data_IF_695324168743
#
_entry.id   IF_695324168743
#
_cell.length_a   1.000
_cell.length_b   1.000
_cell.length_c   1.000
_cell.angle_alpha   90.00
_cell.angle_beta   90.00
_cell.angle_gamma   90.00
#
_symmetry.space_group_name_H-M   'P 1'
#
loop_
_entity.id
_entity.type
_entity.pdbx_description
1 polymer ?
#
# COMPACT_ATOMS: atom_id res chain seq x y z
N UNK A 1 -48.04 55.84 37.28
CA UNK A 1 -46.40 55.00 36.84
C UNK A 1 -46.72 53.77 37.14
N UNK A 2 -47.11 52.91 36.63
CA UNK A 2 -47.54 51.73 36.77
C UNK A 2 -48.06 50.71 36.00
N UNK A 3 -47.78 50.85 34.46
CA UNK A 3 -48.47 50.09 33.35
C UNK A 3 -47.27 49.23 32.70
N UNK A 4 -45.69 49.95 32.74
CA UNK A 4 -45.03 48.74 31.72
C UNK A 4 -44.80 47.76 32.36
N UNK A 5 -45.16 47.35 33.70
CA UNK A 5 -44.32 46.19 33.71
C UNK A 5 -45.44 44.61 33.37
N UNK A 6 -46.83 44.93 33.03
CA UNK A 6 -47.16 44.00 32.81
C UNK A 6 -47.24 43.40 31.10
N UNK A 7 -46.64 44.57 30.55
CA UNK A 7 -46.75 44.45 29.05
C UNK A 7 -45.65 43.48 29.01
N UNK A 8 -44.67 43.79 29.22
CA UNK A 8 -43.13 43.53 29.40
C UNK A 8 -43.11 41.58 29.27
N UNK A 9 -44.15 41.41 30.61
CA UNK A 9 -44.33 40.29 31.06
C UNK A 9 -44.97 39.13 29.82
N UNK A 10 -46.37 39.92 29.38
CA UNK A 10 -46.93 39.46 28.24
C UNK A 10 -46.23 39.22 26.92
N UNK A 11 -45.05 40.25 26.98
CA UNK A 11 -44.29 40.07 25.44
C UNK A 11 -43.68 38.90 25.68
N UNK A 12 -42.94 38.92 27.15
CA UNK A 12 -41.89 37.41 27.07
C UNK A 12 -42.77 36.18 26.86
N UNK A 13 -43.68 36.60 27.25
CA UNK A 13 -44.60 34.79 26.98
C UNK A 13 -45.10 34.49 26.13
N UNK A 14 -45.38 35.63 24.91
CA UNK A 14 -46.06 35.37 23.66
C UNK A 14 -44.67 34.94 23.23
N UNK A 15 -43.57 35.72 23.42
CA UNK A 15 -41.65 34.92 22.46
C UNK A 15 -41.64 33.65 22.77
N UNK A 16 -41.78 33.28 24.06
CA UNK A 16 -41.44 31.78 24.65
C UNK A 16 -42.46 30.85 24.11
N UNK A 17 -43.86 31.12 23.79
CA UNK A 17 -44.57 30.59 22.95
C UNK A 17 -44.28 30.24 21.64
N UNK A 18 -44.10 31.01 20.88
CA UNK A 18 -43.77 30.90 19.45
C UNK A 18 -42.07 30.46 19.23
N UNK A 19 -41.11 30.56 20.18
CA UNK A 19 -40.39 29.94 19.79
C UNK A 19 -40.26 28.43 20.42
N UNK A 20 -40.96 27.96 20.99
CA UNK A 20 -41.28 26.42 21.30
C UNK A 20 -41.72 25.62 20.05
N UNK A 21 -42.88 26.88 19.50
CA UNK A 21 -43.84 26.09 18.18
C UNK A 21 -42.77 25.98 16.52
N UNK A 22 -41.80 26.93 16.68
CA UNK A 22 -40.89 26.73 15.48
C UNK A 22 -40.41 25.92 15.92
N UNK A 23 -39.60 25.29 17.02
CA UNK A 23 -37.97 24.42 17.33
C UNK A 23 -39.60 23.02 17.09
N UNK A 24 -40.44 22.76 17.71
CA UNK A 24 -41.30 21.52 17.49
C UNK A 24 -41.33 21.07 16.19
N UNK A 25 -42.22 22.18 15.15
CA UNK A 25 -42.20 22.11 13.84
C UNK A 25 -41.03 21.74 13.42
N UNK A 26 -39.90 22.04 13.39
CA UNK A 26 -38.34 21.77 12.83
C UNK A 26 -38.25 20.48 12.86
N UNK A 27 -38.04 19.80 14.36
CA UNK A 27 -38.00 18.48 14.83
C UNK A 27 -39.08 17.70 14.32
N UNK A 28 -40.04 17.94 14.19
CA UNK A 28 -41.04 16.88 13.41
C UNK A 28 -40.45 16.69 11.97
N UNK A 29 -40.73 18.10 11.06
CA UNK A 29 -40.28 18.31 9.47
C UNK A 29 -38.90 17.68 9.10
N UNK A 30 -37.88 17.52 9.95
CA UNK A 30 -36.62 16.48 10.47
C UNK A 30 -36.70 15.03 10.75
N UNK A 31 -37.68 14.97 11.11
CA UNK A 31 -38.41 13.40 11.59
C UNK A 31 -39.07 12.45 10.90
N UNK A 32 -39.91 13.33 10.23
CA UNK A 32 -40.46 13.13 8.95
C UNK A 32 -39.91 12.83 7.82
N UNK A 33 -38.51 13.43 7.60
CA UNK A 33 -37.94 13.60 6.50
C UNK A 33 -36.93 12.67 6.77
N UNK A 34 -36.43 12.05 7.47
CA UNK A 34 -35.90 11.07 8.51
C UNK A 34 -36.57 9.35 8.15
N UNK A 35 -37.26 9.18 8.40
CA UNK A 35 -38.61 7.95 8.60
C UNK A 35 -38.64 7.61 7.46
N UNK A 36 -38.88 9.06 6.26
CA UNK A 36 -39.14 8.84 4.76
C UNK A 36 -37.91 8.49 3.79
N UNK A 37 -36.53 8.70 4.30
CA UNK A 37 -35.59 8.85 3.86
C UNK A 37 -35.01 6.73 4.49
N UNK A 38 -35.20 6.52 5.23
CA UNK A 38 -35.10 5.06 5.59
C UNK A 38 -36.19 4.02 5.26
N UNK A 39 -37.41 4.52 5.16
CA UNK A 39 -38.62 4.06 4.44
C UNK A 39 -38.17 3.84 2.94
N UNK A 40 -37.48 4.87 2.07
CA UNK A 40 -37.26 4.95 0.85
C UNK A 40 -36.27 4.05 0.38
N UNK A 41 -34.75 3.86 1.62
CA UNK A 41 -33.91 2.43 1.50
C UNK A 41 -34.30 1.43 1.53
N UNK A 42 -35.27 1.05 2.59
CA UNK A 42 -36.11 0.00 2.77
C UNK A 42 -36.47 -0.75 1.33
N UNK A 43 -37.58 0.59 0.82
CA UNK A 43 -37.83 0.38 -0.13
C UNK A 43 -36.97 -0.25 -1.43
N UNK A 44 -35.79 0.18 -1.49
CA UNK A 44 -34.79 -0.23 -2.60
C UNK A 44 -33.81 -1.38 -2.38
N UNK A 45 -34.05 -1.74 -1.15
CA UNK A 45 -33.63 -3.01 -0.39
C UNK A 45 -34.79 -4.14 -0.85
N UNK A 46 -35.88 -3.85 -0.67
CA UNK A 46 -36.92 -4.93 -1.10
C UNK A 46 -37.43 -5.21 -2.48
N UNK A 47 -36.89 -3.88 -3.51
CA UNK A 47 -37.48 -4.37 -4.79
C UNK A 47 -36.32 -3.31 -5.36
N UNK A 48 -35.49 -4.41 -5.53
CA UNK A 48 -34.04 -4.16 -6.39
C UNK A 48 -34.09 -3.54 -7.96
N UNK A 49 -35.27 -3.85 -8.06
CA UNK A 49 -35.78 -3.56 -9.88
C UNK A 49 -36.06 -2.14 -9.89
N UNK A 50 -36.79 -1.69 -8.71
CA UNK A 50 -36.84 -0.44 -8.73
C UNK A 50 -35.61 1.00 -8.75
N UNK A 51 -34.83 0.43 -8.19
CA UNK A 51 -33.14 0.75 -7.76
C UNK A 51 -32.93 0.70 -9.91
N UNK A 52 -32.82 -0.25 -10.13
CA UNK A 52 -32.28 -0.27 -11.68
C UNK A 52 -33.21 0.84 -12.34
N UNK A 53 -34.11 0.84 -12.39
CA UNK A 53 -34.94 2.22 -13.37
C UNK A 53 -34.63 3.55 -12.76
N UNK A 54 -34.69 3.31 -11.33
CA UNK A 54 -34.29 4.94 -11.04
C UNK A 54 -32.48 5.03 -11.50
N UNK A 55 -31.63 4.62 -11.35
CA UNK A 55 -30.30 4.67 -12.03
C UNK A 55 -30.52 4.94 -13.41
N UNK A 56 -31.33 3.87 -14.21
CA UNK A 56 -31.23 4.08 -15.77
C UNK A 56 -32.04 4.94 -16.00
N UNK A 57 -32.76 6.08 -15.20
CA UNK A 57 -33.36 7.46 -15.89
C UNK A 57 -32.18 8.72 -15.34
N UNK A 58 -31.43 8.50 -14.13
CA UNK A 58 -30.48 9.69 -13.61
C UNK A 58 -28.84 9.57 -14.89
N UNK A 59 -28.96 8.28 -14.77
CA UNK A 59 -27.30 7.93 -15.51
C UNK A 59 -27.86 7.30 -16.62
N UNK A 60 -28.15 7.78 -17.87
CA UNK A 60 -28.11 6.85 -19.15
C UNK A 60 -26.53 6.81 -19.45
N UNK A 61 -25.97 5.30 -19.12
CA UNK A 61 -24.58 5.60 -19.95
C UNK A 61 -25.26 4.53 -20.75
N UNK A 62 -24.29 4.63 -22.37
CA UNK A 62 -24.33 3.93 -23.73
C UNK A 62 -24.30 2.30 -23.00
N UNK A 63 -25.57 1.57 -22.73
CA UNK A 63 -24.72 0.41 -22.68
C UNK A 63 -24.97 -0.39 -23.95
N UNK A 64 -23.43 0.01 -24.73
CA UNK A 64 -23.26 -0.69 -25.52
C UNK A 64 -23.93 -2.57 -25.54
N UNK A 65 -24.56 -3.00 -26.50
CA UNK A 65 -24.95 -3.99 -26.78
C UNK A 65 -23.78 -5.12 -26.85
N UNK A 66 -22.93 -6.02 -26.16
CA UNK A 66 -23.16 -7.25 -26.22
C UNK A 66 -22.72 -7.92 -27.18
N UNK A 67 -21.67 -7.83 -27.78
CA UNK A 67 -21.51 -8.30 -29.14
C UNK A 67 -21.53 -9.78 -28.64
N UNK A 68 -21.86 -10.72 -28.96
CA UNK A 68 -21.63 -11.74 -28.87
C UNK A 68 -20.07 -12.27 -29.37
N UNK A 69 -19.03 -12.74 -29.03
CA UNK A 69 -17.75 -12.69 -29.21
C UNK A 69 -17.66 -13.92 -29.76
N UNK A 70 -17.31 -14.30 -30.78
CA UNK A 70 -17.48 -15.81 -31.57
C UNK A 70 -16.24 -16.21 -31.08
N UNK A 71 -15.85 -17.11 -30.98
CA UNK A 71 -14.89 -17.67 -29.95
C UNK A 71 -14.01 -18.15 -31.51
N UNK A 72 -12.83 -17.89 -31.76
CA UNK A 72 -12.27 -17.92 -32.86
C UNK A 72 -11.72 -19.60 -32.83
N UNK A 73 -11.91 -20.14 -34.08
CA UNK A 73 -11.68 -21.76 -34.41
C UNK A 73 -10.16 -22.08 -34.30
N UNK A 74 -10.19 -23.14 -33.44
CA UNK A 74 -8.88 -23.70 -32.83
C UNK A 74 -7.94 -23.16 -33.89
N UNK A 75 -7.72 -23.57 -35.31
CA UNK A 75 -7.15 -22.85 -36.61
C UNK A 75 -6.21 -21.81 -36.45
N UNK A 76 -7.07 -21.08 -35.87
CA UNK A 76 -6.85 -19.96 -35.81
C UNK A 76 -5.59 -19.41 -34.70
N UNK A 77 -5.81 -20.23 -33.27
CA UNK A 77 -4.70 -20.24 -32.45
C UNK A 77 -3.26 -20.73 -33.01
N UNK A 78 -3.11 -21.64 -34.15
CA UNK A 78 -1.72 -22.52 -34.47
C UNK A 78 -1.61 -21.38 -35.82
N UNK A 79 -2.26 -20.24 -36.42
CA UNK A 79 -1.37 -19.77 -37.22
C UNK A 79 -0.94 -18.26 -36.36
N UNK A 80 0.66 -18.66 -36.47
CA UNK A 80 1.72 -18.28 -35.83
C UNK A 80 1.71 -16.84 -36.43
N UNK A 81 1.49 -15.79 -35.89
CA UNK A 81 1.49 -14.27 -36.57
C UNK A 81 3.30 -14.26 -37.10
N UNK A 82 3.39 -14.88 -38.02
CA UNK A 82 4.67 -14.40 -39.25
C UNK A 82 4.14 -12.92 -39.16
N UNK A 83 5.39 -11.77 -38.91
CA UNK A 83 5.32 -10.54 -38.71
C UNK A 83 4.46 -9.61 -37.52
N UNK A 84 4.86 -9.83 -36.20
CA UNK A 84 5.36 -8.90 -35.48
C UNK A 84 6.75 -8.77 -35.54
N UNK A 85 7.19 -7.98 -37.23
CA UNK A 85 8.81 -7.18 -36.86
C UNK A 85 8.19 -6.50 -35.91
N UNK A 86 9.19 -6.76 -35.00
CA UNK A 86 9.40 -5.64 -33.66
C UNK A 86 10.07 -4.35 -34.52
N UNK A 87 9.94 -3.57 -34.67
CA UNK A 87 10.75 -2.39 -35.43
C UNK A 87 11.54 -2.74 -34.18
N UNK A 88 12.72 -2.71 -35.02
CA UNK A 88 14.26 -2.26 -34.88
C UNK A 88 14.45 -0.64 -35.13
N UNK A 89 13.64 -0.28 -34.08
CA UNK A 89 14.45 1.16 -33.62
C UNK A 89 15.84 0.69 -33.73
N UNK A 90 16.92 1.27 -34.20
CA UNK A 90 18.57 1.39 -34.30
C UNK A 90 18.30 1.35 -33.32
N UNK A 91 19.63 0.35 -32.26
CA UNK A 91 19.82 0.26 -31.55
C UNK A 91 21.00 1.20 -30.96
N UNK A 92 20.53 2.52 -31.05
CA UNK A 92 22.36 3.16 -30.72
C UNK A 92 22.84 2.30 -29.69
N UNK A 93 24.07 2.16 -30.06
CA UNK A 93 24.97 1.12 -29.43
C UNK A 93 25.21 2.19 -27.65
N UNK A 94 24.65 1.01 -26.86
CA UNK A 94 24.33 1.71 -25.48
C UNK A 94 25.70 2.15 -25.03
N UNK A 95 25.18 3.09 -24.27
CA UNK A 95 26.87 3.65 -23.43
C UNK A 95 27.27 2.75 -22.66
N UNK A 96 28.82 2.96 -21.96
CA UNK A 96 29.78 2.51 -21.12
C UNK A 96 28.72 2.31 -19.72
N UNK A 97 28.03 2.93 -19.62
CA UNK A 97 27.12 3.50 -18.54
C UNK A 97 26.19 2.45 -18.00
N UNK A 98 25.09 2.68 -19.25
CA UNK A 98 24.30 1.94 -19.22
C UNK A 98 24.66 0.33 -19.24
N UNK A 99 25.44 0.07 -20.34
CA UNK A 99 25.81 -1.43 -20.09
C UNK A 99 26.13 -1.91 -18.27
N UNK A 100 26.66 -1.24 -17.56
CA UNK A 100 27.32 -1.52 -16.45
C UNK A 100 25.62 -1.14 -15.82
N UNK A 101 25.11 -0.21 -15.49
CA UNK A 101 23.86 -0.64 -15.32
C UNK A 101 22.60 -1.79 -15.35
N UNK A 102 22.60 -2.25 -16.63
CA UNK A 102 21.63 -3.36 -17.40
C UNK A 102 22.80 -4.88 -17.07
N UNK A 103 23.96 -4.94 -16.98
CA UNK A 103 25.03 -6.12 -16.51
C UNK A 103 25.03 -6.59 -17.70
N UNK A 104 25.08 -8.16 -18.31
CA UNK A 104 25.11 -9.09 -18.98
C UNK A 104 24.02 -9.58 -18.94
N UNK A 105 23.77 -10.39 -20.05
CA UNK A 105 22.89 -11.60 -20.07
C UNK A 105 23.19 -12.86 -18.97
N UNK A 106 24.60 -12.94 -18.20
CA UNK A 106 24.88 -14.08 -17.88
C UNK A 106 24.77 -13.32 -16.54
N UNK A 107 24.73 -12.46 -16.15
CA UNK A 107 24.64 -11.77 -14.73
C UNK A 107 22.85 -11.70 -14.56
N UNK A 108 22.22 -11.41 -15.33
CA UNK A 108 20.67 -11.63 -15.36
C UNK A 108 20.51 -12.75 -14.78
N UNK A 109 20.94 -14.33 -15.62
CA UNK A 109 21.17 -15.49 -15.21
C UNK A 109 21.00 -16.04 -13.73
N UNK A 110 22.28 -15.66 -13.12
CA UNK A 110 22.78 -15.69 -11.69
C UNK A 110 21.30 -14.82 -10.75
N UNK A 111 21.24 -13.72 -11.42
CA UNK A 111 20.39 -13.37 -10.09
C UNK A 111 19.24 -14.11 -10.86
N UNK A 112 18.57 -14.38 -11.91
CA UNK A 112 17.19 -15.22 -11.85
C UNK A 112 17.60 -16.22 -11.13
N UNK A 113 18.34 -17.46 -11.41
CA UNK A 113 18.63 -18.50 -10.50
C UNK A 113 18.63 -18.15 -9.08
N UNK A 114 19.20 -17.22 -8.69
CA UNK A 114 19.49 -16.93 -7.08
C UNK A 114 17.88 -16.51 -6.78
N UNK A 115 16.89 -15.58 -7.07
CA UNK A 115 15.99 -15.21 -6.70
C UNK A 115 15.00 -16.42 -6.53
N UNK A 116 14.79 -17.08 -7.75
CA UNK A 116 13.74 -18.69 -8.01
C UNK A 116 13.96 -19.34 -6.77
N UNK A 117 15.12 -19.44 -6.28
CA UNK A 117 15.49 -20.29 -5.44
C UNK A 117 15.27 -20.00 -4.01
N UNK A 118 15.42 -18.93 -3.49
CA UNK A 118 14.96 -17.42 -2.70
C UNK A 118 14.20 -17.96 -1.99
N UNK A 119 12.75 -17.26 -3.21
CA UNK A 119 11.43 -16.77 -2.88
C UNK A 119 10.50 -18.31 -3.49
N UNK A 120 11.47 -19.37 -4.16
CA UNK A 120 10.40 -20.32 -4.73
C UNK A 120 9.44 -19.88 -5.40
N UNK A 121 9.88 -19.21 -6.39
CA UNK A 121 8.91 -18.95 -7.57
C UNK A 121 9.94 -19.95 -9.11
N UNK A 122 9.12 -20.20 -9.79
CA UNK A 122 9.16 -21.26 -10.57
C UNK A 122 10.60 -20.27 -11.57
N UNK A 123 11.47 -20.75 -12.36
CA UNK A 123 12.53 -20.00 -13.20
C UNK A 123 12.05 -19.70 -14.39
N UNK A 124 11.11 -20.05 -14.80
CA UNK A 124 10.69 -18.69 -16.38
C UNK A 124 10.27 -17.70 -15.74
N UNK A 125 9.08 -18.14 -14.69
CA UNK A 125 8.43 -17.08 -14.13
C UNK A 125 9.75 -15.43 -13.56
N UNK A 126 10.23 -15.84 -12.70
CA UNK A 126 11.52 -15.41 -12.12
C UNK A 126 12.08 -14.91 -13.64
N UNK A 127 12.66 -15.57 -14.32
CA UNK A 127 13.21 -14.86 -15.59
C UNK A 127 12.39 -13.67 -16.35
N UNK A 128 11.30 -14.21 -16.17
CA UNK A 128 10.16 -12.63 -17.27
C UNK A 128 10.35 -11.29 -16.10
N UNK A 129 10.20 -11.63 -14.77
CA UNK A 129 10.61 -10.41 -13.84
C UNK A 129 11.15 -9.60 -14.16
N UNK A 130 12.68 -10.64 -13.94
CA UNK A 130 14.05 -10.24 -13.99
C UNK A 130 13.77 -9.50 -14.94
N UNK A 131 14.09 -9.80 -17.05
CA UNK A 131 13.71 -9.14 -17.95
C UNK A 131 13.08 -7.83 -17.67
N UNK A 132 12.08 -7.93 -17.36
CA UNK A 132 10.74 -7.02 -17.48
C UNK A 132 11.67 -5.74 -16.50
N UNK A 133 12.08 -6.01 -15.16
CA UNK A 133 12.64 -4.75 -14.57
C UNK A 133 14.05 -5.01 -15.46
N UNK A 134 14.98 -5.22 -15.79
CA UNK A 134 15.86 -4.70 -16.78
C UNK A 134 15.67 -3.81 -17.73
N UNK A 135 14.43 -3.97 -18.60
CA UNK A 135 14.04 -3.56 -19.45
C UNK A 135 13.10 -2.29 -19.29
N UNK A 136 12.43 -1.90 -17.62
CA UNK A 136 11.41 -0.68 -17.58
C UNK A 136 13.43 0.26 -16.64
N UNK A 137 14.23 -0.60 -16.33
CA UNK A 137 15.16 0.21 -15.64
C UNK A 137 16.24 0.85 -16.74
N UNK A 138 16.20 0.40 -17.85
CA UNK A 138 16.61 1.05 -19.22
C UNK A 138 16.14 2.20 -19.14
N UNK A 139 15.07 1.99 -19.49
CA UNK A 139 14.04 3.27 -19.84
C UNK A 139 13.65 4.36 -18.81
N UNK A 140 13.66 4.20 -17.43
CA UNK A 140 13.73 4.80 -16.56
C UNK A 140 15.24 5.24 -16.18
N UNK A 141 16.24 4.89 -16.36
CA UNK A 141 17.65 5.14 -15.49
C UNK A 141 17.61 5.04 -13.97
N UNK A 142 17.21 3.85 -13.74
CA UNK A 142 17.47 2.98 -12.22
C UNK A 142 17.92 1.80 -12.35
N UNK A 143 18.75 1.56 -11.24
CA UNK A 143 19.12 0.16 -11.02
C UNK A 143 18.34 -1.02 -11.60
N UNK A 144 18.53 -1.81 -12.06
CA UNK A 144 17.44 -2.98 -11.83
C UNK A 144 17.65 -3.78 -11.14
N UNK A 145 18.61 -4.01 -10.04
CA UNK A 145 19.01 -4.98 -8.75
C UNK A 145 18.01 -3.88 -7.64
N UNK A 146 18.20 -2.51 -8.02
CA UNK A 146 17.25 -2.10 -6.72
C UNK A 146 15.80 -2.36 -6.98
N UNK A 147 14.92 -2.61 -8.14
CA UNK A 147 13.64 -2.56 -8.66
C UNK A 147 13.38 -4.18 -8.40
N UNK A 148 14.53 -5.15 -8.13
CA UNK A 148 14.50 -6.17 -7.83
C UNK A 148 14.04 -6.34 -6.25
N UNK A 149 15.31 -5.95 -5.58
CA UNK A 149 15.45 -5.93 -4.56
C UNK A 149 13.84 -4.82 -3.34
N UNK A 150 13.29 -4.56 -3.97
CA UNK A 150 12.17 -3.74 -3.53
C UNK A 150 10.71 -4.95 -4.21
N UNK A 151 10.64 -5.32 -4.94
CA UNK A 151 9.81 -6.43 -5.85
C UNK A 151 9.72 -7.59 -4.78
N UNK A 152 11.17 -8.33 -4.36
CA UNK A 152 11.47 -9.11 -3.30
C UNK A 152 10.82 -8.90 -2.16
N UNK A 153 11.25 -7.71 -1.14
CA UNK A 153 10.79 -7.67 0.02
C UNK A 153 8.98 -6.66 -0.14
N UNK A 154 8.38 -6.24 -1.33
CA UNK A 154 6.82 -6.05 -1.07
C UNK A 154 6.34 -7.28 -1.08
N UNK A 155 6.20 -8.50 -1.92
CA UNK A 155 5.80 -9.11 -2.38
C UNK A 155 6.01 -10.69 -2.62
N UNK A 156 7.41 -10.63 -2.56
CA UNK A 156 8.12 -12.07 -2.36
C UNK A 156 8.20 -12.34 -3.89
N UNK A 157 8.20 -11.57 -5.10
CA UNK A 157 8.09 -11.86 -6.53
C UNK A 157 6.42 -12.53 -6.50
N UNK A 158 5.41 -12.44 -5.72
CA UNK A 158 4.55 -13.01 -6.13
C UNK A 158 3.65 -11.72 -6.74
N UNK A 159 3.06 -12.03 -8.15
CA UNK A 159 2.59 -11.37 -8.28
C UNK A 159 0.78 -10.83 -8.18
N UNK A 160 0.31 -11.81 -7.69
CA UNK A 160 -0.86 -11.41 -7.01
C UNK A 160 -1.53 -11.38 -5.91
N UNK A 161 -0.17 -10.99 -5.07
CA UNK A 161 0.00 -10.24 -3.86
C UNK A 161 -1.00 -8.96 -3.35
N UNK A 162 -1.91 -9.13 -2.64
CA UNK A 162 -2.55 -8.28 -2.22
C UNK A 162 -2.81 -7.69 -0.71
N UNK A 163 -2.05 -6.73 -0.38
CA UNK A 163 -2.85 -6.03 1.33
C UNK A 163 -3.62 -6.13 1.80
N UNK A 164 -4.17 -5.78 3.57
CA UNK A 164 -5.18 -5.81 3.37
C UNK A 164 -5.62 -3.89 3.33
N UNK A 165 -4.32 -3.38 3.17
CA UNK A 165 -5.19 -1.98 2.93
C UNK A 165 -5.09 -1.56 1.37
N UNK A 166 -5.06 -2.48 0.71
CA UNK A 166 -5.43 -2.77 -1.05
C UNK A 166 -4.68 -2.11 -1.75
N UNK A 167 -2.90 -2.46 -1.35
CA UNK A 167 -1.65 -2.62 -2.12
C UNK A 167 -1.33 -3.84 -2.83
N UNK A 168 -1.25 -4.09 -3.88
CA UNK A 168 -1.35 -4.91 -5.03
C UNK A 168 -0.29 -5.20 -5.84
N UNK A 169 0.12 -6.21 -6.27
CA UNK A 169 1.09 -7.16 -7.13
C UNK A 169 2.35 -6.66 -6.52
N UNK A 170 3.59 -7.17 -7.76
CA UNK A 170 4.85 -7.37 -7.26
C UNK A 170 5.26 -6.20 -6.34
N UNK A 171 5.05 -4.85 -6.96
CA UNK A 171 5.70 -4.02 -6.29
C UNK A 171 5.22 -3.39 -5.18
N UNK A 172 3.66 -3.83 -4.16
CA UNK A 172 2.57 -3.57 -3.71
C UNK A 172 2.48 -1.84 -3.82
N UNK A 173 1.60 -2.01 -5.19
CA UNK A 173 1.34 -0.35 -5.93
C UNK A 173 -0.04 -0.13 -5.37
N UNK A 174 -0.39 0.93 -4.83
CA UNK A 174 -1.53 1.35 -4.69
C UNK A 174 -2.28 1.69 -5.12
N UNK A 175 -3.07 1.01 -6.30
CA UNK A 175 -3.80 1.20 -7.67
C UNK A 175 -4.92 2.13 -7.90
N UNK A 176 -5.83 2.29 -6.50
CA UNK A 176 -6.71 3.22 -6.68
C UNK A 176 -6.31 4.42 -5.96
N UNK A 177 -5.14 4.83 -5.71
CA UNK A 177 -4.35 6.11 -5.17
C UNK A 177 -3.41 7.02 -6.21
N UNK A 178 -3.01 5.37 -7.23
CA UNK A 178 -2.16 5.79 -8.29
C UNK A 178 -3.04 5.19 -9.84
N UNK A 179 -4.03 5.79 -9.67
CA UNK A 179 -5.09 5.00 -10.83
C UNK A 179 -4.91 5.71 -12.15
N UNK A 180 -4.43 7.45 -12.25
CA UNK A 180 -3.94 7.96 -13.37
C UNK A 180 -2.57 7.14 -14.08
N UNK A 181 -1.49 6.56 -13.39
CA UNK A 181 -0.10 5.47 -13.58
C UNK A 181 -0.93 4.73 -13.99
N UNK A 182 -1.81 4.22 -14.17
CA UNK A 182 -2.47 2.87 -14.34
C UNK A 182 -2.98 3.09 -15.80
N UNK A 183 -3.75 3.89 -16.17
CA UNK A 183 -4.86 4.66 -16.79
C UNK A 183 -4.03 4.08 -18.69
N UNK A 184 -2.53 4.59 -18.58
CA UNK A 184 -1.90 4.06 -19.86
C UNK A 184 -1.75 2.55 -20.14
N UNK A 185 -2.05 1.90 -18.95
CA UNK A 185 -1.83 0.09 -19.39
C UNK A 185 -2.78 -0.25 -18.37
N UNK A 186 -4.01 -0.20 -18.87
CA UNK A 186 -5.20 -0.80 -18.93
C UNK A 186 -6.03 -0.62 -17.90
N UNK A 187 -5.94 0.25 -16.93
CA UNK A 187 -6.25 1.01 -15.77
C UNK A 187 -6.28 0.17 -14.46
N UNK A 188 -6.92 0.53 -13.98
CA UNK A 188 -6.48 -0.23 -12.13
C UNK A 188 -6.37 -1.96 -12.41
N UNK A 189 -7.38 -2.42 -13.37
CA UNK A 189 -6.90 -4.01 -13.25
C UNK A 189 -5.75 -4.19 -13.95
N UNK A 190 -4.94 -3.61 -14.01
CA UNK A 190 -3.35 -3.63 -14.99
C UNK A 190 -2.54 -3.60 -13.25
N UNK A 191 -3.02 -3.89 -12.13
CA UNK A 191 -2.32 -3.51 -11.48
C UNK A 191 -1.97 -5.13 -10.80
N UNK A 192 -2.40 -6.09 -11.13
CA UNK A 192 -1.93 -7.38 -11.01
C UNK A 192 -1.19 -7.46 -12.50
N UNK A 193 -1.40 -7.36 -13.44
CA UNK A 193 -0.07 -7.50 -14.76
C UNK A 193 0.87 -7.18 -14.01
N UNK A 194 2.22 -8.00 -14.01
CA UNK A 194 3.43 -8.24 -13.68
C UNK A 194 4.05 -7.30 -14.23
N UNK A 195 4.13 -6.88 -15.67
CA UNK A 195 4.64 -6.48 -16.69
C UNK A 195 4.15 -4.43 -15.74
N UNK A 196 3.08 -4.51 -16.34
CA UNK A 196 2.51 -2.88 -15.74
C UNK A 196 2.78 -2.61 -14.41
N UNK A 197 2.48 -3.84 -13.44
CA UNK A 197 2.93 -3.84 -12.28
C UNK A 197 4.36 -3.08 -11.99
N UNK A 198 5.51 -3.69 -12.65
CA UNK A 198 6.97 -3.39 -12.54
C UNK A 198 7.06 -1.58 -12.95
N UNK A 199 6.24 -1.55 -14.34
CA UNK A 199 6.50 -0.49 -14.94
C UNK A 199 6.17 0.82 -13.83
N UNK A 200 4.79 0.57 -13.54
CA UNK A 200 4.64 2.05 -12.25
C UNK A 200 4.52 1.83 -11.13
N UNK A 201 5.16 0.50 -10.83
CA UNK A 201 6.16 0.53 -9.66
C UNK A 201 7.38 1.45 -9.60
N UNK A 202 8.06 1.06 -10.40
CA UNK A 202 9.24 1.31 -10.97
C UNK A 202 9.72 2.86 -11.10
N UNK A 203 8.33 3.26 -12.02
CA UNK A 203 8.52 4.91 -11.85
C UNK A 203 7.52 6.25 -10.76
N UNK A 204 6.89 5.67 -9.78
CA UNK A 204 7.07 5.53 -8.60
C UNK A 204 8.26 5.93 -7.68
N UNK A 205 8.93 5.01 -7.60
CA UNK A 205 10.36 4.54 -6.95
C UNK A 205 11.14 5.66 -7.22
N UNK A 206 11.81 5.94 -8.94
CA UNK A 206 12.22 6.93 -9.42
C UNK A 206 11.59 8.10 -9.13
N UNK A 207 10.53 8.77 -9.17
CA UNK A 207 9.98 10.09 -8.74
C UNK A 207 10.17 9.93 -7.27
N UNK A 208 9.90 8.91 -6.19
CA UNK A 208 10.78 9.66 -4.68
C UNK A 208 12.06 9.65 -4.47
N UNK A 209 12.60 8.52 -5.30
CA UNK A 209 14.08 8.76 -5.19
C UNK A 209 15.23 10.72 -5.93
N UNK A 210 14.32 10.81 -6.95
CA UNK A 210 14.44 11.85 -7.10
C UNK A 210 14.35 13.09 -6.53
N UNK A 211 12.76 13.14 -6.05
CA UNK A 211 12.64 13.74 -5.13
C UNK A 211 12.75 13.99 -3.44
N UNK A 212 13.76 12.90 -3.49
CA UNK A 212 14.40 13.20 -1.86
C UNK A 212 16.17 13.31 -1.87
N UNK A 213 16.35 13.04 -2.75
CA UNK A 213 17.61 13.24 -3.99
C UNK A 213 19.08 11.60 -2.86
N UNK A 214 18.28 10.81 -2.37
CA UNK A 214 18.49 9.93 -2.26
C UNK A 214 18.02 8.58 -2.68
N UNK A 215 18.55 6.91 -2.41
CA UNK A 215 17.45 6.03 -2.57
C UNK A 215 17.28 5.62 -0.92
N UNK A 216 17.60 6.35 -0.03
CA UNK A 216 16.96 6.24 1.19
C UNK A 216 16.05 6.65 1.15
N UNK A 217 15.94 8.00 1.00
CA UNK A 217 14.91 8.75 1.35
C UNK A 217 13.65 8.71 0.02
N UNK A 218 13.99 8.25 -0.81
CA UNK A 218 12.97 7.37 -2.14
C UNK A 218 12.48 6.28 -1.64
N UNK A 219 12.95 5.07 -1.12
CA UNK A 219 12.60 3.98 -0.09
C UNK A 219 11.36 4.35 1.51
N UNK A 220 11.98 5.37 1.86
CA UNK A 220 10.98 5.53 3.01
C UNK A 220 9.96 6.48 3.10
N UNK A 221 10.02 7.54 1.56
CA UNK A 221 8.99 8.00 1.05
C UNK A 221 8.06 6.47 0.41
N UNK A 222 8.48 5.54 -0.40
CA UNK A 222 7.84 4.71 -1.22
C UNK A 222 6.89 3.63 0.08
N UNK A 223 7.52 3.67 0.80
CA UNK A 223 6.50 3.01 2.42
C UNK A 223 5.62 3.83 2.97
N UNK A 224 5.35 4.81 2.69
CA UNK A 224 4.71 6.25 3.10
C UNK A 224 4.89 6.81 4.45
N UNK A 225 6.51 6.60 4.16
CA UNK A 225 6.95 6.88 5.92
C UNK A 225 7.82 8.10 5.53
N UNK A 226 7.39 8.78 4.69
CA UNK A 226 7.94 10.21 4.39
C UNK A 226 8.09 11.15 5.81
N UNK A 227 7.19 11.44 5.97
CA UNK A 227 6.77 12.34 7.24
C UNK A 227 7.10 11.50 8.50
N UNK A 228 7.38 10.54 8.81
CA UNK A 228 7.63 9.79 10.43
C UNK A 228 9.17 9.74 10.33
N UNK A 229 9.47 9.71 11.48
CA UNK A 229 11.07 9.89 11.81
C UNK A 229 11.83 8.49 11.47
N UNK A 230 11.14 7.72 11.53
CA UNK A 230 11.78 5.71 10.85
C UNK A 230 10.75 5.30 9.97
N UNK A 231 11.66 4.47 9.10
CA UNK A 231 10.42 3.60 8.07
C UNK A 231 10.34 2.27 8.66
N UNK A 232 10.21 1.83 9.72
CA UNK A 232 10.46 0.76 10.55
C UNK A 232 11.36 -0.54 9.55
N UNK A 233 12.34 0.19 9.44
CA UNK A 233 13.55 -0.67 8.80
C UNK A 233 13.17 -1.17 7.30
N UNK A 234 12.09 -0.65 6.98
CA UNK A 234 11.62 -0.69 5.55
C UNK A 234 12.77 -0.55 4.40
N UNK A 235 13.76 0.84 4.19
CA UNK A 235 14.97 0.88 3.78
C UNK A 235 16.61 0.11 4.05
N UNK A 236 16.14 -0.38 5.18
CA UNK A 236 17.33 -1.45 5.63
C UNK A 236 17.33 -2.87 5.13
N UNK A 237 16.20 -3.49 5.31
CA UNK A 237 15.60 -5.02 4.42
C UNK A 237 16.02 -4.67 2.82
N UNK A 238 15.47 -3.91 2.23
CA UNK A 238 15.64 -3.35 0.55
C UNK A 238 17.34 -3.15 0.20
N UNK A 239 17.77 -2.72 1.46
CA UNK A 239 19.55 -2.33 1.02
C UNK A 239 20.23 -3.36 1.43
N UNK A 240 19.47 -4.38 2.29
CA UNK A 240 20.23 -5.85 2.49
C UNK A 240 19.72 -6.66 1.23
N UNK A 241 18.67 -6.75 0.63
CA UNK A 241 18.07 -7.45 -0.59
C UNK A 241 19.26 -6.77 -1.28
N UNK A 242 19.10 -6.02 -2.06
CA UNK A 242 19.92 -5.12 -2.91
C UNK A 242 21.33 -5.29 -3.06
N UNK A 243 22.26 -5.26 -1.32
CA UNK A 243 23.77 -5.74 -1.54
C UNK A 243 23.62 -7.09 -2.13
N UNK A 244 23.09 -8.04 -1.51
CA UNK A 244 22.92 -9.60 -1.85
C UNK A 244 22.80 -9.78 -3.43
N UNK A 245 22.05 -9.24 -4.02
CA UNK A 245 21.69 -8.79 -5.44
C UNK A 245 22.77 -8.37 -6.47
N UNK A 246 23.96 -7.73 -5.52
CA UNK A 246 25.22 -7.53 -6.07
C UNK A 246 26.00 -8.19 -6.08
N UNK A 247 26.13 -8.46 -4.83
CA UNK A 247 27.07 -9.75 -5.03
C UNK A 247 26.71 -11.19 -6.22
N UNK A 248 25.59 -11.82 -6.25
CA UNK A 248 25.45 -12.13 -7.03
C UNK A 248 25.15 -12.32 -8.49
N UNK A 249 25.17 -10.76 -8.91
CA UNK A 249 25.64 -10.12 -10.29
C UNK A 249 26.71 -10.14 -10.17
N UNK A 250 27.43 -10.01 -9.32
CA UNK A 250 29.04 -10.38 -9.81
C UNK A 250 29.70 -11.25 -9.94
N UNK A 251 29.12 -12.74 -9.83
CA UNK A 251 29.18 -13.89 -9.40
C UNK A 251 29.56 -14.46 -8.12
N UNK A 252 28.98 -13.76 -7.49
CA UNK A 252 29.25 -14.37 -5.61
C UNK A 252 28.70 -15.27 -5.37
N UNK A 253 28.76 -16.43 -4.55
CA UNK A 253 28.03 -17.54 -3.81
C UNK A 253 27.41 -16.83 -2.45
N UNK A 254 26.27 -16.22 -2.80
CA UNK A 254 25.31 -16.12 -1.56
C UNK A 254 24.28 -16.79 -1.50
N UNK A 255 24.02 -17.28 -0.36
CA UNK A 255 23.07 -18.42 0.70
C UNK A 255 21.38 -17.65 0.16
N UNK A 256 20.54 -18.87 -0.63
CA UNK A 256 19.38 -18.07 -0.52
C UNK A 256 18.51 -18.76 0.66
N UNK A 257 18.98 -19.22 1.95
CA UNK A 257 18.51 -19.42 2.90
C UNK A 257 18.92 -18.14 3.87
N UNK A 258 18.22 -17.42 4.31
CA UNK A 258 18.66 -16.55 5.53
C UNK A 258 17.91 -17.39 6.75
N UNK A 259 19.48 -17.55 7.78
CA UNK A 259 19.69 -17.56 8.63
C UNK A 259 18.28 -17.05 9.71
N UNK A 260 17.31 -17.59 10.16
CA UNK A 260 16.80 -16.90 11.09
C UNK A 260 17.65 -16.58 12.31
N UNK A 261 18.25 -15.89 12.18
CA UNK A 261 18.96 -15.44 13.71
C UNK A 261 17.92 -15.32 14.63
N UNK A 262 18.32 -16.64 15.40
CA UNK A 262 17.04 -16.53 16.74
C UNK A 262 16.81 -15.07 16.92
N UNK A 263 16.31 -14.24 17.41
CA UNK A 263 16.19 -13.19 18.14
C UNK A 263 16.15 -14.16 19.89
N UNK A 264 17.58 -13.94 20.08
CA UNK A 264 18.20 -12.94 21.59
C UNK A 264 17.36 -12.91 22.03
N UNK A 265 16.23 -13.96 22.91
CA UNK A 265 15.03 -13.50 24.09
C UNK A 265 16.21 -13.16 25.24
N UNK A 266 16.26 -12.39 25.73
CA UNK A 266 17.05 -12.06 27.03
C UNK A 266 17.04 -13.09 27.49
N UNK A 267 17.74 -14.36 28.03
CA UNK A 267 17.88 -15.14 28.90
C UNK A 267 17.18 -14.37 30.66
N UNK A 268 16.16 -15.05 31.17
CA UNK A 268 15.16 -14.47 31.93
C UNK A 268 16.58 -13.98 33.45
N UNK A 269 16.67 -12.65 33.74
CA UNK A 269 17.17 -11.75 34.27
C UNK A 269 17.52 -13.00 35.58
N UNK A 270 18.44 -13.28 36.16
CA UNK A 270 18.68 -13.71 37.55
C UNK A 270 18.65 -12.91 38.44
N UNK A 271 17.66 -12.96 39.32
CA UNK A 271 17.17 -12.18 40.52
C UNK A 271 18.36 -12.15 41.43
N UNK A 272 18.65 -10.97 41.87
CA UNK A 272 19.80 -11.14 43.05
C UNK A 272 19.39 -11.69 43.83
N UNK A 273 19.71 -12.67 44.68
CA UNK A 273 19.58 -13.44 46.21
C UNK A 273 19.18 -11.91 47.22
N UNK A 274 18.17 -12.05 47.95
CA UNK A 274 17.55 -11.43 49.17
C UNK A 274 18.96 -11.67 49.86
N UNK A 275 20.27 -11.46 50.77
CA UNK A 275 20.66 -11.27 51.90
C UNK A 275 20.01 -11.34 53.31
N UNK A 276 19.66 -12.39 53.73
CA UNK A 276 19.39 -12.07 55.38
C UNK A 276 20.44 -11.46 56.06
N UNK A 277 19.90 -10.36 56.35
CA UNK A 277 20.74 -9.79 57.54
C UNK A 277 20.28 -9.71 58.58
N UNK A 278 20.22 -10.59 59.85
CA UNK A 278 19.46 -10.98 61.00
C UNK A 278 20.26 -9.10 61.52
N UNK A 279 19.15 -8.30 61.83
CA UNK A 279 19.25 -7.53 62.73
C UNK A 279 17.83 -7.29 64.44
N UNK A 280 18.52 -7.75 65.06
CA UNK A 280 18.54 -8.04 66.68
C UNK A 280 18.09 -6.76 66.83
N UNK A 281 16.30 -6.63 67.52
CA UNK A 281 15.51 -6.00 67.74
C UNK A 281 16.25 -5.75 69.62
N UNK A 282 16.37 -4.65 69.69
CA UNK A 282 16.44 -4.60 70.91
C UNK A 282 15.83 -3.06 71.75
N UNK A 283 15.14 -3.59 72.22
CA UNK A 283 14.08 -3.00 73.23
C UNK A 283 14.56 -2.41 74.76
N UNK A 284 14.49 -1.69 75.37
CA UNK A 284 14.27 -0.93 76.43
C UNK A 284 14.71 0.16 77.17
N UNK A 285 14.00 1.05 77.82
CA UNK A 285 13.40 1.84 77.71
C UNK A 285 13.71 3.50 78.31
N UNK A 286 12.58 4.35 78.13
CA UNK A 286 12.70 5.79 79.14
C UNK A 286 13.25 6.63 78.55
N UNK A 287 12.78 8.10 78.83
CA UNK A 287 11.33 9.13 79.82
C UNK A 287 11.97 10.39 80.03
N UNK A 288 10.86 11.18 79.23
CA UNK A 288 11.09 12.71 79.48
C UNK A 288 11.74 13.42 78.28
N UNK A 289 10.82 14.64 77.80
CA UNK A 289 10.55 15.85 78.58
C UNK A 289 11.83 17.07 78.08
N UNK A 290 11.01 18.26 77.60
CA UNK A 290 11.30 19.22 77.41
C UNK A 290 13.09 19.34 75.89
N UNK A 291 12.65 20.07 75.13
CA UNK A 291 11.79 21.78 74.98
C UNK A 291 13.31 22.97 74.66
N UNK A 292 12.19 23.56 73.67
CA UNK A 292 12.63 24.77 73.01
C UNK A 292 12.46 25.06 72.24
#
# INVERSE_FOLDING_TARGET
>A
MAVQPALARLRARAQAISARGVLTTAQHTLTVFGISALALIALLMFRPDLGKQLTHSLFPLPMTEAQAVEAPALSALMEAPASVQMAAAGEAPLSKEEKALLGTQKQQQWVTNWLSKRYRVANDATNMLVSTAYLTAREIKLDPLLILAVMAIESGLNPFAESPVGAQGLMQVMSKVHHERFQEMGGVQAALNPVANIRVGSLILKDYVTRGGSVEAGLKTYVGAANFTTDSGYGSRVLAEYRRLKQVSAGQRVPTTTPVMASNTPAPAKTPAAESGNMTIKIAPHNEIAGL
#
